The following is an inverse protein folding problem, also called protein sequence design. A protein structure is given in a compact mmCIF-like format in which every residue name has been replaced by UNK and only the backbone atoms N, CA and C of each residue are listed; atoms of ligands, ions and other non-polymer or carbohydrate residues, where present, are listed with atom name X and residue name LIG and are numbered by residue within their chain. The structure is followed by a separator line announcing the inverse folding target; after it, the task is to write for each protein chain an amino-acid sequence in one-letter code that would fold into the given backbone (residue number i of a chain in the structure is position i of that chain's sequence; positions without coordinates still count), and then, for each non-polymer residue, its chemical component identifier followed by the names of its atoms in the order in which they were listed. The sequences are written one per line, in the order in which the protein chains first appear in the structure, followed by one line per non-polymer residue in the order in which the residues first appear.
data_IF_666775685896
#
_entry.id   IF_666775685896
#
_cell.length_a   1.000
_cell.length_b   1.000
_cell.length_c   1.000
_cell.angle_alpha   90.00
_cell.angle_beta   90.00
_cell.angle_gamma   90.00
#
_symmetry.space_group_name_H-M   'P 1'
#
loop_
_entity.id
_entity.type
_entity.pdbx_description
1 polymer ?
#
# COMPACT_ATOMS: atom_id res chain seq x y z
N UNK A 1 -5.12 76.82 37.15
CA UNK A 1 -6.16 77.37 36.29
C UNK A 1 -5.70 77.37 34.61
N UNK A 2 -5.89 76.17 34.26
CA UNK A 2 -6.20 76.11 32.70
C UNK A 2 -6.90 75.19 32.37
N UNK A 3 -8.07 75.18 31.50
CA UNK A 3 -9.43 74.38 31.24
C UNK A 3 -9.55 73.28 30.04
N UNK A 4 -10.36 72.66 30.36
CA UNK A 4 -10.68 71.57 29.75
C UNK A 4 -11.31 72.08 28.50
N UNK A 5 -10.95 71.41 27.23
CA UNK A 5 -12.47 70.80 26.28
C UNK A 5 -12.52 69.83 25.50
N UNK A 6 -13.34 69.09 25.44
CA UNK A 6 -13.41 67.58 24.78
C UNK A 6 -14.27 67.44 24.03
N UNK A 7 -14.64 66.84 22.76
CA UNK A 7 -15.73 66.03 22.14
C UNK A 7 -16.00 66.49 20.51
N UNK A 8 -16.26 65.09 19.81
CA UNK A 8 -17.30 64.61 18.81
C UNK A 8 -16.42 65.10 17.27
N UNK A 9 -16.51 63.61 17.01
CA UNK A 9 -16.70 63.27 15.79
C UNK A 9 -17.71 63.72 14.58
N UNK A 10 -17.26 62.89 13.35
CA UNK A 10 -18.15 63.70 12.36
C UNK A 10 -17.64 63.88 11.02
N UNK A 11 -17.58 62.60 10.03
CA UNK A 11 -17.36 62.80 8.54
C UNK A 11 -17.15 62.98 8.01
N UNK A 12 -16.25 61.60 7.54
CA UNK A 12 -15.41 61.67 5.79
C UNK A 12 -15.71 60.19 5.52
N UNK A 13 -17.22 60.17 4.71
CA UNK A 13 -17.61 59.03 3.85
C UNK A 13 -17.37 60.37 2.62
N UNK A 14 -17.21 59.60 1.28
CA UNK A 14 -16.98 60.00 -0.11
C UNK A 14 -15.83 60.09 -0.54
N UNK A 15 -15.23 59.28 -1.44
CA UNK A 15 -14.82 58.99 -2.22
C UNK A 15 -13.73 57.73 -2.81
N UNK A 16 -14.32 56.35 -3.92
CA UNK A 16 -13.47 55.59 -4.35
C UNK A 16 -12.56 54.14 -3.43
N UNK A 17 -12.53 53.18 -3.39
CA UNK A 17 -12.86 52.40 -4.55
C UNK A 17 -13.80 51.09 -4.30
N UNK A 18 -14.49 50.55 -4.46
CA UNK A 18 -15.54 49.63 -4.05
C UNK A 18 -14.95 48.20 -5.26
N UNK A 19 -13.93 47.61 -4.13
CA UNK A 19 -13.21 46.09 -4.89
C UNK A 19 -14.62 44.92 -4.39
N UNK A 20 -15.27 44.67 -5.57
CA UNK A 20 -16.18 43.85 -5.29
C UNK A 20 -15.44 42.55 -4.50
N UNK A 21 -15.82 42.48 -3.39
CA UNK A 21 -15.61 40.71 -3.09
C UNK A 21 -16.27 39.62 -3.84
N UNK A 22 -15.51 39.54 -4.54
CA UNK A 22 -16.24 38.09 -5.39
C UNK A 22 -16.43 36.83 -4.83
N UNK A 23 -17.81 36.46 -4.82
CA UNK A 23 -18.61 35.37 -3.66
C UNK A 23 -17.49 34.22 -3.85
N UNK A 24 -17.26 33.85 -2.63
CA UNK A 24 -16.15 31.99 -2.85
C UNK A 24 -17.55 31.42 -3.41
N UNK A 25 -16.93 31.10 -4.44
CA UNK A 25 -17.27 29.75 -5.42
C UNK A 25 -17.64 29.03 -5.24
N UNK A 26 -18.52 28.56 -4.56
CA UNK A 26 -19.15 27.22 -4.22
C UNK A 26 -18.72 26.14 -4.84
N UNK A 27 -17.57 25.35 -4.59
CA UNK A 27 -16.91 24.48 -5.65
C UNK A 27 -17.77 23.83 -5.06
N UNK A 28 -19.09 22.84 -5.68
CA UNK A 28 -20.04 21.93 -5.75
C UNK A 28 -19.44 20.29 -5.19
N UNK A 29 -19.46 19.66 -4.15
CA UNK A 29 -19.07 18.49 -4.24
C UNK A 29 -19.04 17.33 -5.42
N UNK A 30 -19.75 17.58 -6.53
CA UNK A 30 -19.80 16.82 -7.66
C UNK A 30 -18.63 16.98 -8.40
N UNK A 31 -18.50 18.25 -8.79
CA UNK A 31 -17.02 18.81 -9.19
C UNK A 31 -15.67 18.37 -8.67
N UNK A 32 -16.00 18.40 -7.52
CA UNK A 32 -14.66 17.95 -7.05
C UNK A 32 -14.95 16.08 -7.01
N UNK A 33 -15.62 15.53 -6.83
CA UNK A 33 -15.96 13.95 -6.98
C UNK A 33 -15.62 13.37 -8.37
N UNK A 34 -16.30 14.50 -9.57
CA UNK A 34 -15.58 14.10 -10.60
C UNK A 34 -14.21 14.10 -11.07
N UNK A 35 -13.77 15.80 -10.38
CA UNK A 35 -12.47 16.16 -10.77
C UNK A 35 -11.72 14.27 -10.07
N UNK A 36 -12.04 13.51 -9.03
CA UNK A 36 -11.63 12.46 -8.00
C UNK A 36 -11.64 11.16 -8.93
N UNK A 37 -12.72 11.21 -9.71
CA UNK A 37 -13.03 10.03 -10.58
C UNK A 37 -12.15 9.84 -11.99
N UNK A 38 -12.12 11.16 -12.13
CA UNK A 38 -11.42 11.52 -13.36
C UNK A 38 -9.74 10.99 -13.38
N UNK A 39 -9.29 11.76 -11.99
CA UNK A 39 -8.00 11.59 -11.47
C UNK A 39 -7.48 9.53 -11.39
N UNK A 40 -8.43 9.32 -10.90
CA UNK A 40 -8.63 7.65 -10.62
C UNK A 40 -8.94 7.37 -11.89
N UNK A 41 -9.54 7.70 -13.14
CA UNK A 41 -9.52 7.09 -14.00
C UNK A 41 -8.46 7.02 -14.89
N UNK A 42 -7.56 8.08 -14.94
CA UNK A 42 -6.67 8.26 -15.99
C UNK A 42 -5.37 7.72 -15.58
N UNK A 43 -4.65 6.81 -16.38
CA UNK A 43 -3.96 5.49 -15.91
C UNK A 43 -2.06 7.20 -16.32
N UNK A 44 -1.60 6.26 -15.68
CA UNK A 44 -0.23 7.32 -15.01
C UNK A 44 0.28 7.63 -15.83
N UNK A 45 0.40 6.66 -17.22
CA UNK A 45 1.27 6.80 -18.29
C UNK A 45 0.98 7.83 -19.25
N UNK A 46 -0.29 8.39 -19.23
CA UNK A 46 -1.19 9.52 -19.94
C UNK A 46 -0.90 10.75 -19.64
N UNK A 47 -0.40 10.73 -18.93
CA UNK A 47 0.12 11.85 -17.42
C UNK A 47 1.54 12.25 -17.90
N UNK A 48 1.92 12.73 -19.38
CA UNK A 48 2.96 13.39 -19.95
C UNK A 48 3.13 15.23 -18.90
N UNK A 49 3.25 15.23 -17.75
CA UNK A 49 3.69 16.23 -16.95
C UNK A 49 4.44 17.22 -18.32
N UNK A 50 3.64 18.02 -18.73
CA UNK A 50 4.32 19.19 -19.47
C UNK A 50 5.14 20.35 -18.43
N UNK A 51 5.91 19.95 -17.78
CA UNK A 51 6.52 20.41 -16.45
C UNK A 51 7.43 19.19 -15.83
N UNK A 52 8.21 18.36 -16.31
CA UNK A 52 9.54 17.77 -15.95
C UNK A 52 10.53 18.80 -15.53
N UNK A 53 10.08 19.89 -14.68
CA UNK A 53 11.04 20.33 -13.52
C UNK A 53 11.66 19.02 -13.00
N UNK A 54 13.14 19.09 -12.69
CA UNK A 54 14.48 18.21 -12.17
C UNK A 54 13.52 17.74 -10.92
N UNK A 55 12.22 16.85 -10.38
CA UNK A 55 11.64 16.50 -8.95
C UNK A 55 12.57 15.32 -8.56
N UNK A 56 13.79 15.74 -7.51
CA UNK A 56 14.51 14.89 -6.90
C UNK A 56 13.32 13.60 -6.82
N UNK A 57 13.94 12.47 -7.16
CA UNK A 57 13.17 11.34 -6.85
C UNK A 57 12.78 11.26 -5.26
N UNK A 58 11.57 10.70 -4.83
CA UNK A 58 10.77 10.33 -4.05
C UNK A 58 11.60 9.53 -3.16
N UNK A 59 12.41 9.47 -1.94
CA UNK A 59 13.42 8.34 -1.23
C UNK A 59 12.92 7.50 -1.18
N UNK A 60 11.37 6.71 -1.11
CA UNK A 60 11.20 5.39 -0.96
C UNK A 60 10.53 5.41 -2.87
N UNK A 61 11.23 6.10 -3.85
CA UNK A 61 10.88 5.45 -6.06
C UNK A 61 11.69 4.28 -5.88
N UNK A 62 12.74 3.62 -4.98
CA UNK A 62 13.15 1.98 -5.13
C UNK A 62 12.34 1.29 -4.82
N UNK A 63 11.28 2.11 -4.03
CA UNK A 63 10.37 0.62 -3.55
C UNK A 63 9.16 0.45 -4.63
N UNK A 64 9.12 1.49 -5.33
CA UNK A 64 8.04 1.72 -6.34
C UNK A 64 8.85 0.83 -7.83
N UNK A 65 10.27 1.16 -7.95
CA UNK A 65 10.64 -0.15 -8.93
C UNK A 65 10.77 -1.25 -8.23
N UNK A 66 10.91 -1.53 -7.07
CA UNK A 66 10.75 -3.11 -6.73
C UNK A 66 9.68 -3.90 -6.61
N UNK A 67 8.49 -3.06 -6.48
CA UNK A 67 7.18 -3.54 -6.79
C UNK A 67 6.95 -3.62 -8.01
N UNK A 68 7.46 -2.98 -9.26
CA UNK A 68 7.26 -3.23 -10.56
C UNK A 68 8.02 -4.26 -11.10
N UNK A 69 9.10 -4.95 -10.19
CA UNK A 69 9.97 -6.12 -10.68
C UNK A 69 9.31 -7.37 -10.33
N UNK A 70 8.67 -7.30 -8.97
CA UNK A 70 7.88 -8.22 -8.23
C UNK A 70 6.60 -8.84 -9.27
N UNK A 71 5.85 -7.53 -9.71
CA UNK A 71 4.53 -8.07 -10.64
C UNK A 71 4.90 -8.37 -11.35
N UNK A 72 5.82 -7.75 -12.53
CA UNK A 72 6.63 -8.84 -13.25
C UNK A 72 6.68 -9.80 -13.48
N UNK A 73 7.91 -10.53 -11.91
CA UNK A 73 7.98 -12.05 -11.88
C UNK A 73 6.42 -13.01 -11.22
N UNK A 74 5.57 -12.16 -10.84
CA UNK A 74 4.20 -12.54 -10.51
C UNK A 74 3.34 -13.23 -11.60
N UNK A 75 3.54 -12.15 -12.71
CA UNK A 75 2.64 -12.16 -13.68
C UNK A 75 2.98 -13.70 -14.72
N UNK A 76 4.64 -13.21 -14.96
CA UNK A 76 5.73 -14.48 -15.65
C UNK A 76 5.40 -15.41 -15.22
N UNK A 77 5.10 -15.74 -13.72
CA UNK A 77 5.07 -17.01 -12.93
C UNK A 77 3.82 -17.99 -13.54
N UNK A 78 2.39 -16.76 -13.35
CA UNK A 78 1.06 -17.97 -13.44
C UNK A 78 0.87 -17.92 -14.97
N UNK A 79 2.04 -16.83 -15.90
CA UNK A 79 1.72 -17.28 -17.95
C UNK A 79 2.41 -18.15 -17.64
N UNK A 80 3.80 -19.04 -17.09
CA UNK A 80 4.71 -20.04 -17.46
C UNK A 80 3.91 -20.97 -17.26
N UNK A 81 3.30 -21.56 -15.44
CA UNK A 81 2.33 -22.63 -15.20
C UNK A 81 0.93 -22.50 -15.44
N UNK A 82 0.21 -21.44 -14.85
CA UNK A 82 -1.51 -22.18 -15.14
C UNK A 82 -2.09 -21.89 -16.67
N UNK A 83 -1.18 -21.14 -17.58
CA UNK A 83 -1.55 -20.91 -18.89
C UNK A 83 -1.44 -21.81 -19.43
N UNK A 84 -0.13 -22.51 -18.77
CA UNK A 84 0.16 -23.81 -19.38
C UNK A 84 0.20 -25.26 -18.94
N UNK A 85 -1.09 -25.62 -18.50
CA UNK A 85 -1.58 -26.36 -17.32
C UNK A 85 -1.84 -27.67 -18.51
N UNK A 86 -2.01 -27.59 -19.74
CA UNK A 86 -1.95 -28.48 -20.99
C UNK A 86 -0.52 -29.66 -20.83
N UNK A 87 0.21 -28.92 -20.48
CA UNK A 87 1.67 -29.84 -20.81
C UNK A 87 1.96 -29.84 -19.14
N UNK A 88 1.34 -29.85 -17.95
CA UNK A 88 1.80 -30.16 -16.64
C UNK A 88 3.48 -29.26 -16.59
N UNK A 89 2.97 -27.78 -17.14
CA UNK A 89 4.40 -27.14 -16.69
C UNK A 89 4.51 -27.24 -14.84
N UNK A 90 3.68 -27.03 -13.96
CA UNK A 90 3.69 -27.12 -12.69
C UNK A 90 4.56 -28.11 -12.31
N UNK A 91 4.68 -29.35 -12.44
CA UNK A 91 5.47 -30.49 -12.19
C UNK A 91 6.59 -30.66 -12.87
N UNK A 92 7.25 -29.52 -13.76
CA UNK A 92 8.69 -29.30 -13.91
C UNK A 92 9.35 -28.01 -13.21
N UNK A 93 8.17 -26.84 -13.52
CA UNK A 93 8.61 -25.72 -13.19
C UNK A 93 9.08 -25.27 -11.62
N UNK A 94 7.93 -26.03 -10.82
CA UNK A 94 8.05 -26.21 -9.40
C UNK A 94 9.07 -26.58 -8.63
N UNK A 95 9.24 -27.83 -9.44
CA UNK A 95 10.52 -28.84 -9.15
C UNK A 95 12.17 -28.57 -9.14
N UNK A 96 12.52 -28.73 -8.36
CA UNK A 96 14.54 -28.48 -8.26
C UNK A 96 14.95 -29.33 -9.57
N UNK A 97 16.26 -29.23 -9.71
CA UNK A 97 16.89 -29.67 -10.97
C UNK A 97 17.06 -31.24 -10.20
N UNK A 98 16.87 -32.07 -11.09
CA UNK A 98 17.25 -33.43 -10.64
C UNK A 98 15.91 -33.92 -10.10
N UNK A 99 14.51 -33.51 -9.33
CA UNK A 99 13.11 -33.54 -9.12
C UNK A 99 12.96 -34.99 -10.04
N UNK A 100 12.69 -36.10 -9.76
CA UNK A 100 12.30 -37.59 -10.46
C UNK A 100 13.08 -37.72 -11.84
N UNK A 101 14.52 -38.11 -11.60
CA UNK A 101 15.42 -37.80 -12.51
C UNK A 101 15.39 -36.63 -14.27
N UNK A 102 14.60 -35.41 -13.94
CA UNK A 102 14.91 -34.23 -14.68
C UNK A 102 15.56 -33.28 -14.24
N UNK A 103 16.23 -33.05 -15.59
CA UNK A 103 17.09 -32.48 -15.58
C UNK A 103 17.21 -30.88 -16.55
N UNK A 104 16.24 -30.12 -16.49
CA UNK A 104 16.11 -29.35 -17.11
C UNK A 104 16.86 -27.73 -16.43
N UNK A 105 17.39 -26.75 -17.67
CA UNK A 105 18.03 -25.78 -17.43
C UNK A 105 17.34 -24.92 -16.03
N UNK A 106 15.66 -24.43 -16.51
CA UNK A 106 15.04 -23.71 -16.39
C UNK A 106 14.81 -23.82 -14.52
N UNK A 107 14.87 -24.65 -14.08
CA UNK A 107 15.05 -25.92 -12.83
C UNK A 107 16.29 -25.68 -11.79
N UNK A 108 17.49 -24.84 -12.75
CA UNK A 108 18.82 -25.11 -11.90
C UNK A 108 18.46 -23.56 -10.83
N UNK A 109 19.05 -23.77 -9.82
CA UNK A 109 18.97 -22.73 -8.73
C UNK A 109 19.46 -20.97 -8.90
N UNK A 110 19.17 -19.75 -8.37
CA UNK A 110 19.32 -18.83 -9.20
C UNK A 110 18.02 -18.61 -10.55
N UNK A 111 18.41 -19.41 -11.48
CA UNK A 111 17.76 -19.43 -12.53
C UNK A 111 16.00 -19.53 -12.51
N UNK A 112 15.76 -20.40 -11.78
CA UNK A 112 14.63 -21.06 -11.81
C UNK A 112 13.74 -19.70 -10.96
N UNK A 113 14.59 -18.86 -9.78
CA UNK A 113 13.79 -17.71 -9.47
C UNK A 113 12.99 -16.37 -10.34
N UNK A 114 13.87 -16.55 -11.59
CA UNK A 114 13.07 -15.88 -12.97
C UNK A 114 11.62 -16.22 -13.42
N UNK A 115 11.76 -17.36 -13.11
CA UNK A 115 10.34 -18.59 -13.69
C UNK A 115 9.52 -18.71 -12.43
N UNK A 116 10.04 -18.89 -11.43
CA UNK A 116 8.52 -19.68 -10.24
C UNK A 116 9.18 -18.71 -9.27
N UNK A 117 9.87 -17.71 -9.27
CA UNK A 117 10.07 -16.39 -8.22
C UNK A 117 8.64 -15.98 -7.84
N UNK A 118 7.53 -16.03 -8.49
CA UNK A 118 6.49 -15.27 -8.37
C UNK A 118 6.25 -15.67 -6.98
N UNK A 119 5.81 -16.84 -6.21
CA UNK A 119 5.79 -17.55 -4.57
C UNK A 119 6.66 -15.78 -3.44
N UNK A 120 7.68 -15.67 -3.94
CA UNK A 120 8.92 -14.73 -3.14
C UNK A 120 8.40 -13.64 -3.86
N UNK A 121 7.85 -13.39 -4.75
CA UNK A 121 7.70 -11.84 -5.23
C UNK A 121 6.30 -11.49 -4.33
N UNK A 122 5.27 -12.41 -4.22
CA UNK A 122 4.26 -11.95 -3.31
C UNK A 122 4.36 -12.09 -1.74
N UNK A 123 5.50 -12.50 -1.13
CA UNK A 123 6.66 -11.92 0.27
C UNK A 123 6.91 -10.91 0.07
N UNK A 124 7.39 -10.49 -1.03
CA UNK A 124 8.38 -8.84 -1.01
C UNK A 124 7.12 -7.78 -1.07
N UNK A 125 6.47 -8.17 -1.70
CA UNK A 125 4.79 -7.06 -1.75
C UNK A 125 4.59 -6.99 -0.30
N UNK A 126 4.06 -7.91 0.43
CA UNK A 126 4.03 -8.11 2.08
C UNK A 126 4.93 -7.08 3.15
N UNK A 127 6.04 -7.76 2.82
CA UNK A 127 7.12 -6.58 3.43
C UNK A 127 7.20 -5.08 2.77
N UNK A 128 7.09 -4.80 1.70
CA UNK A 128 6.83 -3.80 0.53
C UNK A 128 5.47 -2.66 1.47
N UNK A 129 4.36 -3.37 1.48
CA UNK A 129 3.04 -3.21 1.90
C UNK A 129 3.64 -2.76 3.30
N UNK A 130 4.18 -3.70 4.32
CA UNK A 130 4.14 -2.98 5.45
C UNK A 130 5.53 -2.46 5.66
N UNK A 131 6.36 -1.77 4.94
CA UNK A 131 7.40 -0.73 5.12
C UNK A 131 6.56 0.83 4.47
N UNK A 132 6.02 0.37 3.64
CA UNK A 132 5.12 1.99 3.43
C UNK A 132 3.86 2.14 4.11
N UNK A 133 2.79 1.35 4.38
CA UNK A 133 2.00 1.45 5.66
C UNK A 133 2.44 2.13 6.80
N UNK A 134 3.44 2.01 7.40
CA UNK A 134 4.35 2.47 8.76
C UNK A 134 5.07 3.57 8.75
N UNK A 135 6.18 3.94 7.17
CA UNK A 135 6.31 5.60 6.64
C UNK A 135 5.94 6.72 7.25
N UNK A 136 4.69 6.94 7.12
CA UNK A 136 3.82 7.95 7.80
C UNK A 136 3.73 8.04 9.14
N UNK A 137 3.06 6.99 9.42
CA UNK A 137 2.62 6.88 11.21
C UNK A 137 4.13 6.87 11.86
N UNK A 138 5.21 6.27 11.58
CA UNK A 138 6.25 6.09 12.69
C UNK A 138 7.05 7.40 12.76
N UNK A 139 6.90 8.03 11.18
CA UNK A 139 7.47 9.49 11.25
C UNK A 139 7.06 10.53 12.16
N UNK A 140 5.79 10.68 12.07
CA UNK A 140 4.87 10.90 13.28
C UNK A 140 5.19 10.78 15.01
N UNK A 141 5.41 9.58 14.88
CA UNK A 141 5.75 9.01 15.99
C UNK A 141 6.91 9.38 16.72
N UNK A 142 8.05 9.64 15.66
CA UNK A 142 9.37 10.07 15.68
C UNK A 142 9.88 11.56 15.96
N UNK A 143 8.27 12.41 15.71
CA UNK A 143 7.98 13.75 15.51
C UNK A 143 7.48 14.16 17.13
N UNK A 144 6.66 13.07 17.55
CA UNK A 144 5.86 13.56 18.39
C UNK A 144 4.63 13.50 18.66
N UNK A 145 4.11 14.06 17.41
CA UNK A 145 2.90 14.22 16.53
C UNK A 145 1.98 13.09 16.94
N UNK A 146 1.25 12.82 17.90
CA UNK A 146 0.24 11.88 18.11
C UNK A 146 -0.90 12.30 17.82
N UNK A 147 -1.64 13.40 17.17
CA UNK A 147 -2.91 13.85 17.14
C UNK A 147 -2.85 13.68 15.73
N UNK A 148 -1.99 13.72 14.86
CA UNK A 148 -1.84 13.67 13.47
C UNK A 148 -1.72 12.18 13.29
N UNK A 149 -1.27 11.35 13.87
CA UNK A 149 -1.17 9.98 13.44
C UNK A 149 -2.72 9.14 13.65
N UNK A 150 -3.54 9.92 14.58
CA UNK A 150 -4.41 9.37 14.68
C UNK A 150 -5.32 9.60 13.40
N UNK A 151 -5.72 10.89 12.72
CA UNK A 151 -6.06 11.91 11.68
C UNK A 151 -5.36 10.27 10.91
N UNK A 152 -3.58 10.52 10.49
CA UNK A 152 -3.62 10.11 9.25
C UNK A 152 -3.73 7.94 9.43
N UNK A 153 -3.73 8.07 10.33
CA UNK A 153 -4.44 6.27 10.65
C UNK A 153 -5.85 5.73 9.89
N UNK A 154 -6.80 7.12 10.45
CA UNK A 154 -8.03 6.47 9.71
C UNK A 154 -8.14 6.92 8.91
N UNK A 155 -7.83 8.39 8.18
CA UNK A 155 -7.73 8.77 6.81
C UNK A 155 -7.37 6.93 5.88
N UNK A 156 -5.92 6.41 6.27
CA UNK A 156 -5.48 5.63 5.35
C UNK A 156 -5.87 4.40 6.10
N UNK A 157 -6.73 4.29 6.70
CA UNK A 157 -7.57 2.62 6.73
C UNK A 157 -8.68 2.28 6.00
N UNK A 158 -9.36 3.65 6.15
CA UNK A 158 -10.61 4.55 5.12
C UNK A 158 -10.38 3.90 3.71
N UNK A 159 -9.57 4.91 3.07
CA UNK A 159 -9.17 4.65 1.51
C UNK A 159 -8.67 3.61 1.32
N UNK A 160 -7.90 2.57 2.04
CA UNK A 160 -7.22 1.59 1.78
C UNK A 160 -8.27 0.50 1.69
N UNK A 161 -9.56 0.16 2.34
CA UNK A 161 -10.21 -0.89 1.85
C UNK A 161 -11.24 -0.56 1.04
N UNK A 162 -11.39 1.17 0.55
CA UNK A 162 -12.01 1.00 -0.45
C UNK A 162 -11.09 1.01 -1.99
N UNK A 163 -10.15 1.24 -1.40
CA UNK A 163 -8.44 1.02 -2.89
C UNK A 163 -8.95 -0.19 -2.99
N UNK A 164 -8.55 -1.58 -2.11
CA UNK A 164 -8.24 -2.86 -2.49
C UNK A 164 -9.46 -3.60 -2.94
N UNK A 165 -10.85 -3.13 -2.38
CA UNK A 165 -12.30 -3.81 -2.62
C UNK A 165 -12.86 -3.22 -3.46
N UNK A 166 -12.62 -1.88 -3.95
CA UNK A 166 -13.70 -1.14 -4.95
C UNK A 166 -13.03 -1.55 -6.27
N UNK A 167 -11.86 -2.04 -6.99
CA UNK A 167 -12.06 -1.96 -8.40
C UNK A 167 -11.86 -3.44 -8.27
N UNK A 168 -11.93 -4.27 -7.53
CA UNK A 168 -11.95 -6.17 -7.80
C UNK A 168 -13.59 -6.19 -7.52
N UNK A 169 -14.75 -5.61 -7.09
CA UNK A 169 -15.88 -5.66 -7.01
C UNK A 169 -16.37 -5.45 -8.44
N UNK A 170 -16.14 -4.04 -9.20
CA UNK A 170 -16.18 -3.27 -10.36
C UNK A 170 -15.59 -4.15 -11.23
N UNK A 171 -14.02 -4.77 -11.23
CA UNK A 171 -13.86 -5.59 -12.69
C UNK A 171 -14.55 -7.03 -12.06
N UNK A 172 -14.45 -7.73 -11.52
CA UNK A 172 -15.36 -9.30 -11.24
C UNK A 172 -16.53 -9.04 -11.43
N UNK A 173 -17.08 -7.36 -11.26
CA UNK A 173 -19.04 -7.71 -11.78
C UNK A 173 -19.34 -7.70 -13.08
N UNK A 174 -18.25 -6.62 -13.76
CA UNK A 174 -18.05 -7.19 -15.20
C UNK A 174 -17.88 -8.13 -16.01
N UNK A 175 -16.72 -9.02 -15.14
CA UNK A 175 -16.58 -10.01 -15.81
C UNK A 175 -17.29 -11.25 -15.75
N UNK A 176 -18.12 -11.38 -14.21
CA UNK A 176 -19.47 -12.14 -14.24
C UNK A 176 -20.50 -12.19 -15.08
N UNK A 177 -21.22 -10.75 -15.59
CA UNK A 177 -21.58 -10.46 -16.48
C UNK A 177 -21.58 -10.83 -17.48
N UNK A 178 -20.07 -10.57 -17.84
CA UNK A 178 -19.70 -11.05 -19.37
C UNK A 178 -19.54 -12.63 -19.18
N UNK A 179 -19.53 -13.08 -18.77
CA UNK A 179 -19.40 -15.09 -18.97
C UNK A 179 -21.08 -15.36 -18.91
N UNK A 180 -21.90 -14.45 -17.68
CA UNK A 180 -23.05 -15.08 -18.03
C UNK A 180 -24.10 -14.52 -19.02
N UNK A 181 -23.36 -13.31 -19.67
CA UNK A 181 -24.76 -13.05 -20.83
C UNK A 181 -23.84 -13.51 -22.43
N UNK A 182 -22.96 -13.84 -22.07
CA UNK A 182 -22.21 -14.39 -23.51
C UNK A 182 -22.42 -15.96 -23.65
N UNK A 183 -22.82 -16.74 -22.20
CA UNK A 183 -22.47 -18.12 -21.50
C UNK A 183 -21.13 -18.53 -22.18
N UNK A 184 -20.22 -18.22 -21.66
CA UNK A 184 -18.76 -18.55 -21.77
C UNK A 184 -18.21 -19.51 -20.97
N UNK A 185 -18.40 -20.57 -20.93
CA UNK A 185 -17.54 -21.60 -19.82
C UNK A 185 -16.38 -21.34 -19.27
N UNK A 186 -16.10 -21.71 -18.26
CA UNK A 186 -14.88 -21.74 -17.21
C UNK A 186 -14.89 -22.44 -16.05
N UNK A 187 -13.48 -23.32 -16.48
CA UNK A 187 -13.41 -24.46 -15.39
C UNK A 187 -13.62 -24.63 -14.22
N UNK A 188 -13.25 -22.91 -13.67
CA UNK A 188 -13.67 -22.77 -12.51
C UNK A 188 -14.94 -22.20 -11.95
N UNK A 189 -15.95 -21.62 -12.88
CA UNK A 189 -17.37 -21.12 -12.62
C UNK A 189 -18.42 -21.93 -13.36
N UNK A 190 -18.99 -22.86 -12.11
CA UNK A 190 -20.82 -23.44 -13.30
C UNK A 190 -21.44 -21.98 -13.22
N UNK A 191 -21.91 -21.66 -14.18
CA UNK A 191 -23.26 -20.59 -14.66
C UNK A 191 -24.82 -21.02 -13.46
N UNK A 192 -24.90 -19.72 -12.72
CA UNK A 192 -25.81 -19.89 -12.18
C UNK A 192 -27.84 -19.89 -13.34
N UNK A 193 -28.76 -20.27 -12.77
CA UNK A 193 -29.98 -20.95 -13.65
C UNK A 193 -30.04 -19.48 -14.25
N UNK A 194 -30.02 -18.50 -13.34
CA UNK A 194 -30.51 -16.73 -13.73
C UNK A 194 -29.41 -15.84 -13.24
N UNK A 195 -29.32 -15.00 -13.89
CA UNK A 195 -28.32 -13.79 -14.25
C UNK A 195 -28.23 -13.23 -12.39
N UNK A 196 -29.69 -13.40 -11.92
CA UNK A 196 -29.92 -12.88 -10.18
C UNK A 196 -29.02 -14.04 -8.92
N UNK A 197 -29.58 -15.55 -9.72
CA UNK A 197 -28.74 -16.44 -8.92
C UNK A 197 -27.61 -16.09 -8.97
N UNK A 198 -26.97 -15.28 -9.99
CA UNK A 198 -24.94 -15.16 -10.19
C UNK A 198 -24.91 -13.88 -9.15
N UNK A 199 -25.66 -13.33 -9.30
CA UNK A 199 -25.21 -11.60 -9.01
C UNK A 199 -25.39 -12.08 -6.97
N UNK A 200 -26.32 -12.80 -6.56
CA UNK A 200 -26.38 -12.84 -5.34
C UNK A 200 -25.04 -14.42 -5.03
N UNK A 201 -24.98 -14.94 -5.48
CA UNK A 201 -23.59 -15.55 -5.11
C UNK A 201 -22.58 -14.65 -5.15
N UNK A 202 -22.72 -14.29 -6.58
CA UNK A 202 -21.21 -12.94 -6.56
C UNK A 202 -21.26 -12.23 -5.00
N UNK A 203 -22.53 -11.52 -4.73
CA UNK A 203 -22.43 -10.79 -3.45
C UNK A 203 -21.94 -11.47 -1.80
N UNK A 204 -22.46 -12.75 -2.03
CA UNK A 204 -22.23 -13.95 -0.92
C UNK A 204 -20.61 -13.66 -1.18
N UNK A 205 -20.15 -14.47 -1.77
CA UNK A 205 -18.73 -14.46 -2.33
C UNK A 205 -17.61 -13.23 -1.50
N UNK A 206 -18.18 -12.31 -2.26
CA UNK A 206 -17.62 -10.93 -2.46
C UNK A 206 -17.43 -10.40 -0.62
N UNK A 207 -18.79 -10.50 -0.10
CA UNK A 207 -19.24 -10.41 1.84
C UNK A 207 -18.22 -10.74 2.19
N UNK A 208 -18.24 -12.16 2.04
CA UNK A 208 -17.33 -12.94 2.88
C UNK A 208 -15.49 -12.84 2.11
N UNK A 209 -15.26 -12.58 1.08
CA UNK A 209 -13.79 -12.36 0.80
C UNK A 209 -13.36 -10.88 1.33
N UNK A 210 -14.28 -10.18 1.52
CA UNK A 210 -14.08 -8.67 2.05
C UNK A 210 -14.13 -8.35 3.25
N UNK A 211 -14.25 -9.30 4.38
CA UNK A 211 -14.66 -9.62 5.63
C UNK A 211 -13.17 -9.85 6.27
N UNK A 212 -12.33 -8.76 6.77
CA UNK A 212 -11.36 -9.03 7.41
C UNK A 212 -11.30 -10.58 8.65
N UNK A 213 -12.37 -10.26 9.55
CA UNK A 213 -12.05 -11.53 10.38
C UNK A 213 -12.67 -12.91 10.34
N UNK A 214 -13.21 -12.92 8.75
CA UNK A 214 -13.40 -14.26 8.66
C UNK A 214 -11.98 -15.53 8.44
N UNK A 215 -12.66 -16.52 9.74
CA UNK A 215 -12.13 -17.44 10.36
C UNK A 215 -11.87 -19.08 9.32
N UNK A 216 -12.84 -19.32 8.27
CA UNK A 216 -12.84 -20.10 7.59
C UNK A 216 -13.44 -20.00 6.47
N UNK A 217 -13.66 -21.38 5.60
CA UNK A 217 -13.92 -21.22 4.36
C UNK A 217 -12.80 -20.86 3.20
N UNK A 218 -13.48 -21.22 2.26
CA UNK A 218 -13.08 -20.75 0.81
C UNK A 218 -12.44 -19.95 0.60
N UNK A 219 -11.02 -19.37 0.38
CA UNK A 219 -10.01 -18.53 0.55
C UNK A 219 -9.90 -17.61 -0.90
N UNK A 220 -9.91 -18.49 -1.63
CA UNK A 220 -10.62 -18.06 -3.05
C UNK A 220 -11.95 -17.24 -3.65
N UNK A 221 -11.42 -16.61 -4.21
CA UNK A 221 -12.65 -15.89 -4.73
C UNK A 221 -12.70 -16.84 -6.24
N UNK A 222 -14.21 -17.13 -6.48
CA UNK A 222 -14.17 -18.33 -7.39
C UNK A 222 -14.31 -17.71 -8.64
N UNK A 223 -14.35 -15.89 -9.11
CA UNK A 223 -13.81 -15.87 -10.38
C UNK A 223 -12.56 -14.92 -10.73
N UNK A 224 -11.88 -15.62 -9.73
CA UNK A 224 -10.13 -14.77 -10.00
C UNK A 224 -9.43 -15.50 -8.70
N UNK A 225 -8.95 -16.71 -8.77
CA UNK A 225 -8.44 -17.26 -7.70
C UNK A 225 -7.26 -16.33 -7.22
N UNK A 226 -6.45 -15.69 -7.97
CA UNK A 226 -5.32 -15.22 -8.17
C UNK A 226 -5.45 -13.86 -7.29
N UNK A 227 -6.70 -13.65 -6.75
CA UNK A 227 -7.22 -12.34 -6.11
C UNK A 227 -6.76 -12.53 -4.36
N UNK A 228 -6.69 -13.83 -3.94
CA UNK A 228 -6.64 -14.51 -2.74
C UNK A 228 -5.86 -13.37 -2.05
N UNK A 229 -4.74 -12.75 -2.44
CA UNK A 229 -3.65 -11.70 -1.80
C UNK A 229 -4.43 -10.56 -0.91
N UNK A 230 -5.55 -10.26 -1.66
CA UNK A 230 -6.29 -9.09 -1.41
C UNK A 230 -6.50 -8.85 -0.16
N UNK A 231 -7.59 -9.84 0.56
CA UNK A 231 -7.81 -9.89 1.59
C UNK A 231 -6.78 -10.18 2.81
N UNK A 232 -5.63 -10.83 2.80
CA UNK A 232 -4.38 -11.12 3.02
C UNK A 232 -3.85 -9.66 3.39
N UNK A 233 -3.75 -8.74 2.27
CA UNK A 233 -3.23 -7.33 2.36
C UNK A 233 -3.81 -6.40 3.22
N UNK A 234 -4.94 -6.69 3.17
CA UNK A 234 -5.88 -6.06 4.45
C UNK A 234 -5.69 -6.41 5.85
N UNK A 235 -5.60 -7.56 6.04
CA UNK A 235 -5.38 -7.90 7.07
C UNK A 235 -3.89 -7.67 7.85
N UNK A 236 -2.98 -7.70 6.67
CA UNK A 236 -1.48 -7.12 7.19
C UNK A 236 -1.54 -5.89 7.66
N UNK A 237 -2.74 -5.24 6.88
CA UNK A 237 -2.45 -3.54 7.03
C UNK A 237 -3.21 -3.21 8.21
N UNK A 238 -4.34 -4.05 9.30
CA UNK A 238 -4.80 -3.81 10.49
C UNK A 238 -3.58 -4.06 11.47
N UNK A 239 -3.21 -5.13 10.80
CA UNK A 239 -1.78 -5.95 12.13
C UNK A 239 -0.72 -4.60 11.88
N UNK A 240 -0.83 -4.17 11.21
CA UNK A 240 0.22 -2.52 11.30
C UNK A 240 -0.36 -1.51 12.06
N UNK A 241 -1.48 -1.34 11.20
CA UNK A 241 -2.09 0.28 11.98
C UNK A 241 -2.58 -0.04 13.18
N UNK A 242 -2.92 -1.28 13.65
CA UNK A 242 -2.78 -1.51 15.35
C UNK A 242 -1.78 -1.39 16.11
N UNK A 243 -0.80 -2.25 15.47
CA UNK A 243 0.94 -2.00 16.23
C UNK A 243 1.53 -1.01 16.39
N UNK A 244 1.06 0.06 15.18
CA UNK A 244 2.07 1.16 15.36
C UNK A 244 1.27 2.28 16.34
N UNK A 245 -0.19 2.19 16.44
CA UNK A 245 -1.25 2.82 17.47
C UNK A 245 -0.33 2.78 19.11
N UNK A 246 -0.77 0.91 19.12
CA UNK A 246 -0.19 0.39 20.19
C UNK A 246 0.94 0.93 21.16
N UNK A 247 1.72 1.23 19.83
CA UNK A 247 3.94 1.13 20.15
C UNK A 247 4.17 2.81 19.98
N UNK A 248 2.53 3.40 19.66
CA UNK A 248 3.22 4.86 19.85
C UNK A 248 4.05 5.61 20.61
N UNK A 249 3.70 5.10 21.65
CA UNK A 249 3.96 5.68 23.13
C UNK A 249 4.88 4.56 23.76
N UNK A 250 5.59 3.99 23.52
CA UNK A 250 6.85 3.24 23.63
C UNK A 250 8.03 4.11 23.00
N UNK A 251 9.04 3.88 24.38
CA UNK A 251 10.84 3.90 24.15
C UNK A 251 11.02 3.20 23.29
N UNK A 252 12.12 4.17 22.01
CA UNK A 252 12.25 3.31 20.73
C UNK A 252 13.26 1.89 20.82
N UNK A 253 13.66 1.86 22.21
CA UNK A 253 14.02 0.17 22.40
C UNK A 253 12.95 -0.67 22.49
N UNK A 254 11.79 0.04 23.15
CA UNK A 254 10.94 -1.14 23.57
C UNK A 254 10.10 -0.86 22.37
N UNK A 255 9.56 -0.07 21.50
CA UNK A 255 9.18 -0.37 20.15
C UNK A 255 9.70 -1.09 19.22
N UNK A 256 10.98 -1.13 19.05
CA UNK A 256 11.62 -2.28 18.47
C UNK A 256 11.65 -3.69 18.63
N UNK A 257 11.95 -3.81 20.35
CA UNK A 257 11.67 -5.40 20.58
C UNK A 257 10.25 -5.68 20.76
N UNK A 258 8.94 -4.85 20.94
CA UNK A 258 8.02 -5.18 20.55
C UNK A 258 7.74 -5.92 19.19
N UNK A 259 8.14 -5.15 18.08
CA UNK A 259 7.97 -5.81 16.42
C UNK A 259 8.80 -6.59 16.33
N UNK A 260 9.59 -6.99 16.87
CA UNK A 260 10.57 -8.30 16.80
C UNK A 260 9.59 -9.23 17.60
N UNK A 261 9.48 -8.77 19.05
CA UNK A 261 8.38 -9.62 19.00
C UNK A 261 7.22 -10.24 18.68
N UNK A 262 6.51 -9.19 17.73
CA UNK A 262 5.04 -9.35 17.06
C UNK A 262 6.01 -10.75 15.93
N UNK A 263 6.65 -10.21 15.16
CA UNK A 263 7.73 -10.94 13.87
C UNK A 263 7.62 -12.47 14.28
N UNK A 264 8.28 -12.99 16.32
CA UNK A 264 8.03 -13.90 16.70
C UNK A 264 7.07 -14.58 16.91
N UNK A 265 5.78 -13.63 16.94
CA UNK A 265 4.57 -14.31 18.12
C UNK A 265 3.65 -14.90 16.54
N UNK A 266 4.01 -14.15 14.97
CA UNK A 266 3.50 -14.23 13.94
C UNK A 266 3.73 -15.52 13.54
N UNK A 267 5.06 -15.78 13.47
CA UNK A 267 6.19 -17.09 13.11
C UNK A 267 5.25 -18.29 13.79
N UNK A 268 5.94 -18.14 15.09
CA UNK A 268 5.70 -19.60 15.56
C UNK A 268 4.72 -19.88 16.85
N UNK A 269 3.79 -18.77 17.05
CA UNK A 269 2.61 -19.28 18.07
C UNK A 269 1.47 -19.36 17.11
N UNK A 270 1.04 -17.78 16.40
CA UNK A 270 0.11 -17.50 15.59
C UNK A 270 -0.20 -18.14 14.49
N UNK A 271 0.57 -18.68 13.39
CA UNK A 271 0.71 -18.89 12.17
C UNK A 271 0.16 -17.87 11.55
N UNK A 272 1.00 -16.76 12.06
CA UNK A 272 0.30 -15.57 11.11
C UNK A 272 1.03 -15.20 10.02
N UNK A 273 1.89 -16.42 9.10
CA UNK A 273 3.28 -15.61 8.68
C UNK A 273 3.14 -14.52 7.33
N UNK A 274 2.09 -13.89 7.25
CA UNK A 274 1.75 -13.28 6.33
C UNK A 274 1.87 -11.70 7.21
N UNK A 275 1.37 -12.08 8.35
CA UNK A 275 1.90 -10.42 9.37
C UNK A 275 3.09 -10.39 9.94
N UNK A 276 3.51 -11.61 9.91
CA UNK A 276 4.66 -11.55 9.71
C UNK A 276 5.92 -10.73 9.35
N UNK A 277 5.27 -10.60 7.82
CA UNK A 277 5.95 -10.16 6.58
C UNK A 277 6.19 -8.75 6.23
N UNK A 278 4.67 -8.61 6.87
CA UNK A 278 4.42 -7.06 7.21
C UNK A 278 5.06 -6.45 8.15
N UNK A 279 4.93 -7.21 9.61
CA UNK A 279 5.68 -6.53 10.55
C UNK A 279 7.34 -6.63 10.18
N UNK A 280 7.90 -7.19 9.05
CA UNK A 280 9.35 -7.24 9.21
C UNK A 280 9.48 -6.02 8.11
N UNK A 281 8.17 -6.00 7.13
CA UNK A 281 9.16 -3.93 6.70
C UNK A 281 8.08 -3.01 7.61
N UNK A 282 7.33 -3.06 8.39
CA UNK A 282 7.42 -2.27 9.93
C UNK A 282 8.75 -1.85 10.16
N UNK A 283 9.52 -2.78 10.84
CA UNK A 283 10.42 -3.10 11.44
C UNK A 283 11.43 -2.17 10.83
N UNK A 284 11.99 -3.00 9.42
CA UNK A 284 12.77 -2.50 8.23
C UNK A 284 12.56 -0.59 8.15
N UNK A 285 11.11 -0.09 7.94
CA UNK A 285 10.73 1.56 7.84
C UNK A 285 11.31 2.02 9.74
N UNK A 286 10.98 1.46 10.27
CA UNK A 286 11.73 1.96 12.05
C UNK A 286 13.19 1.94 11.69
N UNK A 287 13.89 1.05 11.04
CA UNK A 287 15.42 1.47 11.81
C UNK A 287 15.87 2.18 10.44
N UNK A 288 14.95 2.32 9.20
CA UNK A 288 15.62 3.41 8.26
C UNK A 288 15.31 4.39 8.72
N UNK A 289 13.89 5.29 9.38
CA UNK A 289 14.22 6.11 9.74
C UNK A 289 14.88 6.53 10.86
N UNK A 290 15.21 5.78 11.75
CA UNK A 290 16.44 6.01 13.14
C UNK A 290 17.75 5.86 12.35
N UNK A 291 18.12 5.33 11.06
CA UNK A 291 19.23 5.31 10.55
C UNK A 291 19.32 7.02 9.75
N UNK A 292 18.27 7.30 9.78
CA UNK A 292 18.43 9.09 8.89
C UNK A 292 18.47 9.62 9.97
N UNK A 293 18.06 9.57 10.79
CA UNK A 293 18.22 10.56 12.62
C UNK A 293 19.28 9.98 13.19
N UNK A 294 20.11 8.99 12.83
CA UNK A 294 21.63 8.68 13.38
C UNK A 294 21.33 8.29 15.25
N UNK A 295 20.25 7.73 15.49
CA UNK A 295 19.59 7.44 16.13
C UNK A 295 19.59 5.80 16.68
N UNK A 296 20.54 4.99 15.33
CA UNK A 296 19.91 4.00 15.89
C UNK A 296 20.15 3.05 17.26
N UNK A 297 20.28 1.69 17.68
CA UNK A 297 20.29 0.50 18.67
C UNK A 297 21.89 0.75 18.74
N UNK A 298 22.38 0.83 20.15
CA UNK A 298 24.24 0.87 19.66
C UNK A 298 24.54 -0.72 19.52
N UNK A 299 23.64 -1.80 19.41
CA UNK A 299 24.24 -3.05 18.91
C UNK A 299 24.15 -3.29 17.61
N UNK A 300 23.47 -2.35 16.43
CA UNK A 300 23.62 -2.04 15.16
C UNK A 300 24.70 -1.08 14.51
N UNK A 301 25.15 0.23 15.62
CA UNK A 301 26.18 0.19 15.51
C UNK A 301 27.70 -0.61 14.85
N UNK A 302 27.51 -1.54 15.30
CA UNK A 302 28.60 -2.40 15.03
C UNK A 302 28.67 -2.30 13.29
N UNK A 303 27.34 -2.06 12.30
CA UNK A 303 27.91 -2.45 10.75
C UNK A 303 28.31 -0.97 10.37
N UNK A 304 28.05 0.06 11.28
CA UNK A 304 28.56 1.25 11.01
C UNK A 304 29.91 1.27 9.59
N UNK A 305 30.55 1.01 10.01
CA UNK A 305 31.90 0.82 8.96
C UNK A 305 31.46 -0.09 7.44
N UNK A 306 30.12 -0.39 6.95
CA UNK A 306 29.50 -0.86 5.96
C UNK A 306 28.36 0.24 5.61
N UNK A 307 28.03 1.37 6.37
CA UNK A 307 27.06 2.88 5.61
C UNK A 307 28.30 2.96 4.51
N UNK A 308 27.56 3.03 3.41
CA UNK A 308 28.26 3.88 2.15
C UNK A 308 27.19 5.04 1.96
N UNK A 309 27.95 6.18 2.05
CA UNK A 309 27.90 7.69 2.72
C UNK A 309 26.86 7.78 1.64
N UNK A 310 25.23 7.68 1.25
CA UNK A 310 24.83 8.51 0.26
C UNK A 310 25.14 9.76 0.20
N UNK A 311 25.31 10.73 -0.91
CA UNK A 311 25.26 11.80 -0.64
C UNK A 311 24.29 13.02 -0.45
N UNK A 312 24.84 13.16 0.90
CA UNK A 312 24.02 14.37 1.93
C UNK A 312 23.67 15.30 1.08
N UNK A 313 22.50 15.61 0.62
CA UNK A 313 21.74 16.51 -0.15
C UNK A 313 22.09 18.17 1.07
N UNK A 314 23.17 18.34 0.81
CA UNK A 314 23.72 19.72 1.50
C UNK A 314 22.41 20.34 2.21
N UNK A 315 22.07 20.55 3.49
CA UNK A 315 21.20 21.49 3.47
C UNK A 315 22.39 23.13 3.92
N UNK A 316 22.13 23.45 2.91
CA UNK A 316 22.69 24.87 2.38
C UNK A 316 22.27 25.83 3.82
N UNK A 317 23.86 25.89 4.51
CA UNK A 317 24.06 26.48 5.73
C UNK A 317 23.72 28.55 5.11
N UNK A 318 23.11 29.24 4.99
CA UNK A 318 23.18 30.69 4.67
C UNK A 318 24.41 31.09 6.04
N UNK A 319 25.37 32.09 5.52
CA UNK A 319 26.39 32.40 6.63
C UNK A 319 25.69 33.24 7.27
N UNK A 320 25.76 33.56 8.39
CA UNK A 320 25.47 34.86 9.22
C UNK A 320 26.66 35.74 8.98
N UNK A 321 26.05 36.68 8.73
CA UNK A 321 26.79 38.20 8.19
C UNK A 321 25.57 39.10 8.86
#
# INVERSE_FOLDING_TARGET
MLPINSISNGGLLENGQWEEIKPDVQISTLSRVKSWCTRLARPAFLTRSKGSNNKSLRKTAWLDGLRGFAAFLVYWHHHQLWARDGIRADKILENSFGYKDQYYFVCLPGIRTFFTGGHFAVTTFFVISGYVLSAKPLSLIHAGEYTKLGDNLASALFRRWIRLNVPIFVTMFIYMTTLHVFGIWIASHAHQRTYWDEVWKFYVEFKNFSFVFRTGGEPFFSYDVHLWSIPVEFRGSIAIYTSVLAFSRCTRNARLACEVGLIYYFIYIADGWFCALFTGGMLLCDLDLLSESDNLPSFLTILSPFKKSRPSTSSSQSPST
#
